data_IF_814912978017
#
_entry.id   IF_814912978017
#
_cell.length_a   1.000
_cell.length_b   1.000
_cell.length_c   1.000
_cell.angle_alpha   90.00
_cell.angle_beta   90.00
_cell.angle_gamma   90.00
#
_symmetry.space_group_name_H-M   'P 1'
#
loop_
_entity.id
_entity.type
_entity.pdbx_description
1 polymer ?
#
# COMPACT_ATOMS: atom_id res chain seq x y z
N UNK A 1 -24.26 11.06 5.61
CA UNK A 1 -23.00 11.06 5.62
C UNK A 1 -22.87 11.00 3.91
N UNK A 2 -23.03 12.16 3.43
CA UNK A 2 -22.92 12.60 2.00
C UNK A 2 -22.19 13.22 0.97
N UNK A 3 -20.82 13.38 1.86
CA UNK A 3 -19.47 13.81 1.87
C UNK A 3 -18.39 12.70 1.59
N UNK A 4 -18.82 11.10 1.98
CA UNK A 4 -18.26 10.09 1.71
C UNK A 4 -18.30 9.40 0.46
N UNK A 5 -19.65 9.70 -0.39
CA UNK A 5 -19.67 9.05 -1.19
C UNK A 5 -19.52 9.71 -2.42
N UNK A 6 -19.02 11.10 -2.23
CA UNK A 6 -18.46 12.00 -3.48
C UNK A 6 -16.94 11.38 -3.49
N UNK A 7 -16.11 11.68 -1.82
CA UNK A 7 -14.77 11.00 -1.85
C UNK A 7 -14.34 9.70 -3.05
N UNK A 8 -15.35 8.49 -2.35
CA UNK A 8 -15.21 7.23 -2.99
C UNK A 8 -15.42 7.42 -4.48
N UNK A 9 -16.43 8.09 -4.88
CA UNK A 9 -16.80 7.83 -6.47
C UNK A 9 -15.44 8.77 -6.79
N UNK A 10 -14.86 10.11 -6.72
CA UNK A 10 -13.79 10.59 -7.46
C UNK A 10 -11.99 9.52 -7.25
N UNK A 11 -12.02 8.80 -6.19
CA UNK A 11 -10.84 7.49 -5.93
C UNK A 11 -11.17 6.83 -6.85
N UNK A 12 -12.18 6.20 -6.87
CA UNK A 12 -12.81 4.77 -8.19
C UNK A 12 -12.19 5.39 -9.38
N UNK A 13 -12.91 6.76 -9.79
CA UNK A 13 -12.79 7.13 -10.97
C UNK A 13 -11.22 7.38 -11.47
N UNK A 14 -10.30 7.86 -10.67
CA UNK A 14 -8.96 8.06 -10.45
C UNK A 14 -8.33 6.60 -10.52
N UNK A 15 -8.67 5.40 -9.52
CA UNK A 15 -8.12 4.77 -9.29
C UNK A 15 -7.94 3.61 -10.78
N UNK A 16 -9.68 4.10 -11.64
CA UNK A 16 -10.03 3.64 -12.61
C UNK A 16 -8.91 3.79 -13.76
N UNK A 17 -9.28 4.73 -14.10
CA UNK A 17 -7.62 6.32 -14.69
C UNK A 17 -6.43 5.43 -14.62
N UNK A 18 -5.84 5.68 -13.56
CA UNK A 18 -4.45 5.04 -13.35
C UNK A 18 -4.55 3.41 -13.94
N UNK A 19 -5.50 2.71 -13.76
CA UNK A 19 -5.54 1.03 -14.14
C UNK A 19 -5.26 1.49 -15.85
N UNK A 20 -6.22 1.97 -16.55
CA UNK A 20 -5.90 2.35 -18.03
C UNK A 20 -5.10 2.95 -18.21
N UNK A 21 -3.99 3.74 -17.84
CA UNK A 21 -3.33 4.57 -18.21
C UNK A 21 -1.36 4.22 -17.67
N UNK A 22 -1.23 2.76 -18.31
CA UNK A 22 0.39 2.33 -18.13
C UNK A 22 1.05 3.56 -18.14
N UNK A 23 1.41 3.84 -18.77
CA UNK A 23 2.92 5.94 -18.41
C UNK A 23 2.46 6.27 -17.28
N UNK A 24 1.19 6.79 -16.71
CA UNK A 24 0.81 7.17 -15.57
C UNK A 24 1.15 6.32 -14.24
N UNK A 25 0.89 4.96 -14.33
CA UNK A 25 0.98 4.24 -13.65
C UNK A 25 2.30 3.79 -13.34
N UNK A 26 3.31 3.73 -14.41
CA UNK A 26 4.28 3.81 -14.58
C UNK A 26 5.04 4.89 -13.78
N UNK A 27 5.10 6.41 -13.56
CA UNK A 27 5.32 7.22 -13.64
C UNK A 27 5.81 7.50 -11.59
N UNK A 28 4.84 6.47 -11.31
CA UNK A 28 4.27 6.29 -10.10
C UNK A 28 5.99 6.01 -8.84
N UNK A 29 6.53 7.06 -8.37
CA UNK A 29 7.26 6.94 -7.52
C UNK A 29 6.81 5.48 -5.92
N UNK A 30 8.46 5.51 -5.32
CA UNK A 30 7.62 4.46 -4.29
C UNK A 30 7.09 5.26 -2.88
N UNK A 31 7.19 6.57 -2.90
CA UNK A 31 6.23 7.40 -2.28
C UNK A 31 5.26 7.46 -3.33
N UNK A 32 4.57 8.07 -3.42
CA UNK A 32 3.12 7.99 -4.50
C UNK A 32 2.63 6.47 -4.68
N UNK A 33 2.96 5.59 -4.34
CA UNK A 33 2.61 4.05 -4.26
C UNK A 33 2.42 3.98 -2.60
N UNK A 34 2.98 4.67 -1.97
CA UNK A 34 2.71 4.24 -0.57
C UNK A 34 1.37 5.17 -0.19
N UNK A 35 1.29 6.24 -0.54
CA UNK A 35 0.08 7.66 -0.64
C UNK A 35 -1.23 6.41 -1.22
N UNK A 36 -1.14 6.45 -2.29
CA UNK A 36 -2.01 5.67 -3.10
C UNK A 36 -2.75 4.72 -2.74
N UNK A 37 -1.96 3.59 -2.09
CA UNK A 37 -2.42 2.36 -1.55
C UNK A 37 -3.49 2.70 -0.07
N UNK A 38 -2.39 3.75 0.65
CA UNK A 38 -3.67 4.37 1.96
C UNK A 38 -4.66 5.25 1.16
N UNK A 39 -4.94 5.69 0.11
CA UNK A 39 -6.04 6.25 -0.23
C UNK A 39 -7.19 5.28 -0.51
N UNK A 40 -6.91 4.27 -1.08
CA UNK A 40 -7.79 2.98 -1.62
C UNK A 40 -8.41 1.97 -0.59
N UNK A 41 -7.29 1.49 0.51
CA UNK A 41 -7.65 0.96 1.51
C UNK A 41 -8.90 1.99 2.37
N UNK A 42 -9.07 3.18 2.16
CA UNK A 42 -10.15 3.79 2.65
C UNK A 42 -11.30 2.90 2.53
N UNK A 43 -11.69 2.70 1.12
CA UNK A 43 -12.68 1.99 0.77
C UNK A 43 -12.79 0.30 0.41
N UNK A 44 -12.19 -0.25 1.44
CA UNK A 44 -11.52 -1.60 1.00
C UNK A 44 -12.79 -2.71 0.28
N UNK A 45 -13.95 -2.31 0.27
CA UNK A 45 -15.07 -2.81 -0.69
C UNK A 45 -15.01 -2.48 -1.91
N UNK A 46 -14.47 -1.30 -2.47
CA UNK A 46 -14.85 -0.28 -3.51
C UNK A 46 -13.98 -1.53 -4.59
N UNK A 47 -14.51 -2.41 -6.16
CA UNK A 47 -13.95 -3.17 -6.93
C UNK A 47 -12.51 -1.94 -7.45
N UNK A 48 -12.95 -0.69 -8.03
CA UNK A 48 -11.93 0.07 -8.31
C UNK A 48 -11.01 0.03 -7.87
N UNK A 49 -10.97 0.55 -6.24
CA UNK A 49 -10.32 0.42 -5.10
C UNK A 49 -9.02 -0.78 -4.95
N UNK A 50 -9.76 -1.72 -4.86
CA UNK A 50 -8.84 -3.34 -4.53
C UNK A 50 -8.29 -3.44 -6.00
N UNK A 51 -9.14 -3.20 -7.31
CA UNK A 51 -8.39 -3.62 -8.46
C UNK A 51 -7.01 -2.88 -8.46
N UNK A 52 -6.99 -1.60 -8.72
CA UNK A 52 -5.87 -1.01 -8.31
C UNK A 52 -4.96 -1.08 -7.25
N UNK A 53 -5.27 -1.42 -6.11
CA UNK A 53 -4.26 -2.02 -5.03
C UNK A 53 -3.91 -2.98 -5.16
N UNK A 54 -4.80 -4.30 -5.71
CA UNK A 54 -4.27 -5.64 -5.92
C UNK A 54 -2.93 -5.36 -7.42
N UNK A 55 -3.08 -4.71 -8.23
CA UNK A 55 -2.17 -4.28 -8.92
C UNK A 55 -0.62 -3.13 -8.47
N UNK A 56 -1.08 -2.35 -7.74
CA UNK A 56 0.03 -1.70 -6.69
C UNK A 56 1.17 -2.86 -5.78
N UNK A 57 0.15 -3.71 -4.96
CA UNK A 57 0.45 -4.90 -4.08
C UNK A 57 1.64 -5.36 -4.97
N UNK A 58 0.74 -6.38 -6.45
CA UNK A 58 1.78 -6.75 -7.25
C UNK A 58 2.98 -6.50 -8.01
N UNK A 59 2.99 -5.04 -8.02
CA UNK A 59 4.07 -4.23 -8.33
C UNK A 59 5.26 -4.33 -7.10
N UNK A 60 4.59 -4.12 -6.02
CA UNK A 60 5.49 -3.61 -4.54
C UNK A 60 6.20 -5.33 -4.40
N UNK A 61 5.39 -6.28 -4.61
CA UNK A 61 5.63 -8.15 -4.58
C UNK A 61 7.00 -8.31 -5.44
N UNK A 62 7.07 -7.73 -6.71
CA UNK A 62 7.97 -8.24 -8.04
C UNK A 62 8.79 -7.39 -7.94
N UNK A 63 8.84 -6.12 -7.31
CA UNK A 63 9.66 -4.94 -7.69
C UNK A 63 10.89 -4.79 -6.34
N UNK A 64 11.76 -5.34 -6.30
CA UNK A 64 12.87 -5.53 -5.09
C UNK A 64 13.24 -4.02 -5.01
N UNK A 65 13.67 -3.59 -6.32
CA UNK A 65 13.91 -1.51 -5.71
C UNK A 65 13.37 -0.54 -5.76
N UNK A 66 12.02 -1.26 -6.39
CA UNK A 66 10.83 0.22 -5.82
C UNK A 66 10.71 -0.52 -4.65
N UNK A 67 10.66 -1.00 -3.58
CA UNK A 67 10.28 -1.39 -1.68
C UNK A 67 11.42 -0.89 -1.36
N UNK A 68 13.15 -0.84 -2.00
CA UNK A 68 13.86 -0.06 -1.28
C UNK A 68 13.81 1.34 -1.45
N UNK A 69 13.64 1.75 -2.53
CA UNK A 69 13.07 2.85 -2.33
C UNK A 69 11.91 3.81 -1.66
N UNK A 70 11.05 3.05 -1.10
CA UNK A 70 10.20 3.37 -0.24
C UNK A 70 10.50 4.00 1.47
N UNK A 71 10.62 5.31 1.92
CA UNK A 71 10.75 5.82 2.98
C UNK A 71 9.98 4.94 4.09
N UNK A 72 9.96 5.11 5.76
CA UNK A 72 9.55 4.62 6.72
C UNK A 72 8.23 4.94 6.04
N UNK A 73 7.53 6.25 6.12
CA UNK A 73 5.78 6.78 5.90
C UNK A 73 5.49 5.37 5.32
N UNK A 74 6.20 5.41 3.77
CA UNK A 74 5.60 5.29 2.76
C UNK A 74 5.50 3.38 2.99
N UNK A 75 6.32 3.03 3.55
CA UNK A 75 6.63 1.49 4.09
C UNK A 75 5.06 0.88 4.48
N UNK A 76 5.20 1.81 6.04
CA UNK A 76 4.00 2.02 7.63
C UNK A 76 2.57 2.10 6.48
N UNK A 77 2.05 2.81 5.57
CA UNK A 77 0.97 2.80 5.12
C UNK A 77 0.55 2.01 4.07
N UNK A 78 2.10 1.44 3.24
CA UNK A 78 2.15 0.41 2.27
C UNK A 78 1.37 -0.75 3.29
N UNK A 79 2.15 -1.15 4.51
CA UNK A 79 1.44 -2.18 4.99
C UNK A 79 0.21 -2.01 6.00
N UNK A 80 -0.41 -1.00 6.76
CA UNK A 80 -1.31 -0.30 6.71
C UNK A 80 -2.81 -0.54 5.72
N UNK A 81 -1.78 -0.20 4.32
CA UNK A 81 -3.63 -0.51 3.16
C UNK A 81 -3.66 -2.31 2.75
N UNK A 82 -2.38 -2.73 2.72
CA UNK A 82 -2.32 -4.00 2.60
C UNK A 82 -3.67 -4.77 3.55
N UNK A 83 -3.14 -4.28 4.89
CA UNK A 83 -3.72 -5.36 5.72
C UNK A 83 -5.33 -5.59 5.74
N UNK A 84 -6.02 -4.44 4.90
CA UNK A 84 -7.39 -4.38 4.40
C UNK A 84 -7.97 -5.58 3.85
N UNK A 85 -6.60 -6.53 2.92
CA UNK A 85 -7.12 -7.90 1.89
C UNK A 85 -6.23 -9.09 2.40
N UNK A 86 -6.01 -9.42 3.89
CA UNK A 86 -5.20 -10.10 4.29
C UNK A 86 -5.33 -11.55 3.80
N UNK A 87 -6.05 -12.18 2.98
CA UNK A 87 -6.65 -13.10 2.21
C UNK A 87 -6.07 -13.07 0.83
N UNK A 88 -5.53 -11.47 0.00
CA UNK A 88 -5.44 -11.93 -1.11
C UNK A 88 -4.07 -11.93 -1.06
N UNK A 89 -3.11 -12.89 -1.95
CA UNK A 89 -2.08 -13.38 -1.81
C UNK A 89 -0.78 -12.42 -2.29
N UNK A 90 -1.37 -11.64 -3.24
CA UNK A 90 -0.29 -10.58 -3.50
C UNK A 90 -0.37 -9.62 -2.18
N UNK A 91 -1.15 -9.39 -2.08
CA UNK A 91 -1.02 -7.97 -0.43
C UNK A 91 -0.35 -8.91 0.33
N UNK A 92 -0.37 -10.22 0.49
CA UNK A 92 0.55 -10.98 1.37
C UNK A 92 1.97 -11.01 1.15
N UNK A 93 2.19 -11.17 -0.03
CA UNK A 93 3.44 -11.26 -0.41
C UNK A 93 4.18 -9.78 -0.17
N UNK A 94 3.47 -8.70 -1.18
CA UNK A 94 4.22 -7.19 -0.66
C UNK A 94 4.49 -7.36 0.69
N UNK A 95 3.44 -7.27 1.64
CA UNK A 95 3.22 -7.18 2.89
C UNK A 95 4.82 -8.13 3.23
N UNK A 96 4.87 -9.15 3.15
CA UNK A 96 6.01 -9.57 3.54
C UNK A 96 7.28 -9.47 3.21
N UNK A 97 7.30 -9.39 1.67
CA UNK A 97 8.27 -8.52 1.32
C UNK A 97 8.82 -7.15 2.09
N UNK A 98 8.14 -6.57 2.57
CA UNK A 98 8.23 -5.09 2.95
C UNK A 98 8.47 -5.33 4.72
N UNK A 99 7.89 -6.46 5.17
CA UNK A 99 8.22 -6.96 6.73
C UNK A 99 9.72 -7.72 6.52
N UNK A 100 9.94 -8.09 5.67
CA UNK A 100 11.76 -9.24 5.65
C UNK A 100 12.34 -7.71 5.48
N UNK A 101 12.07 -6.92 4.35
CA UNK A 101 12.95 -5.45 4.49
C UNK A 101 12.93 -4.34 5.60
N UNK A 102 12.23 -4.66 6.38
CA UNK A 102 11.60 -4.02 8.30
C UNK A 102 12.70 -4.70 8.86
N UNK A 103 12.94 -6.06 8.79
CA UNK A 103 13.65 -6.95 9.30
C UNK A 103 15.02 -6.61 9.80
N UNK A 104 15.51 -6.47 8.10
CA UNK A 104 17.02 -6.63 7.54
C UNK A 104 17.27 -4.97 8.01
N UNK A 105 16.25 -4.16 7.70
CA UNK A 105 16.99 -2.59 7.71
C UNK A 105 17.10 -1.76 8.80
N UNK A 106 17.81 -1.68 9.59
CA UNK A 106 17.87 -1.25 11.14
C UNK A 106 17.74 0.09 10.48
N UNK A 107 18.19 1.41 9.56
CA UNK A 107 18.50 2.56 9.41
C UNK A 107 16.45 2.87 8.61
N UNK A 108 15.73 1.85 8.27
CA UNK A 108 14.42 1.78 8.08
C UNK A 108 13.75 2.09 9.51
N UNK A 109 14.33 0.95 10.37
CA UNK A 109 13.70 1.50 11.36
C UNK A 109 13.59 2.18 12.46
N UNK A 110 14.86 2.74 12.20
CA UNK A 110 15.15 4.11 13.01
C UNK A 110 14.40 5.12 12.75
N UNK A 111 14.10 5.15 11.54
CA UNK A 111 13.63 6.92 10.93
C UNK A 111 11.50 6.36 11.31
N UNK A 112 11.56 5.47 11.82
CA UNK A 112 10.07 5.01 11.79
C UNK A 112 9.52 6.03 12.92
N UNK A 113 8.83 6.83 12.84
CA UNK A 113 8.06 7.46 13.80
C UNK A 113 7.02 6.51 14.35
N UNK A 114 6.45 7.69 15.91
CA UNK A 114 5.84 6.59 16.70
C UNK A 114 4.40 5.96 16.08
N UNK A 115 3.78 7.11 15.07
CA UNK A 115 2.41 6.64 14.41
C UNK A 115 2.75 5.82 13.14
N UNK A 116 3.63 5.72 12.92
CA UNK A 116 4.22 4.40 11.54
C UNK A 116 5.28 2.97 12.56
N UNK A 117 4.88 3.21 13.44
CA UNK A 117 5.81 1.75 14.38
C UNK A 117 4.12 1.49 14.80
N UNK A 118 2.87 2.27 15.14
CA UNK A 118 1.63 1.92 15.44
C UNK A 118 0.97 0.91 14.50
N UNK A 119 1.27 1.64 13.37
CA UNK A 119 0.30 1.11 12.28
C UNK A 119 0.95 0.02 11.72
N UNK A 120 2.50 -0.10 11.35
CA UNK A 120 3.44 -1.45 10.89
C UNK A 120 3.11 -2.43 11.90
N UNK A 121 2.86 -2.38 13.36
CA UNK A 121 2.64 -3.32 13.95
C UNK A 121 1.51 -4.05 13.89
N UNK A 122 0.44 -3.02 13.53
CA UNK A 122 -1.11 -3.41 13.80
C UNK A 122 -1.59 -3.79 12.35
N UNK A 123 -0.68 -3.62 11.11
CA UNK A 123 -0.85 -4.19 9.68
C UNK A 123 -0.02 -5.52 9.85
N UNK A 124 0.92 -5.81 10.64
CA UNK A 124 1.69 -7.23 10.22
C UNK A 124 0.96 -7.99 10.97
N UNK A 125 -0.11 -8.08 12.53
CA UNK A 125 -1.32 -8.88 13.12
C UNK A 125 -1.47 -9.59 12.31
N UNK A 126 -2.04 -9.01 10.84
CA UNK A 126 -3.19 -9.33 10.29
C UNK A 126 -2.43 -10.66 9.58
N UNK A 127 -1.06 -11.24 9.65
CA UNK A 127 -0.51 -12.04 9.00
C UNK A 127 0.49 -12.73 10.15
N UNK A 128 -0.26 -13.34 11.15
CA UNK A 128 0.96 -13.94 11.70
C UNK A 128 1.84 -15.36 11.72
N UNK A 129 1.43 -15.59 10.51
CA UNK A 129 2.17 -16.59 10.12
C UNK A 129 3.53 -16.45 9.18
#
# INVERSE_FOLDING_TARGET
>A
NFNSGRCERAVARLARQLQRNHPARSSLDAQHIGLALNAFSKWPDNPDCQSMAYLLADMLASNRRLRHAMDGQSVANALNALSKWPDIPHCADAANALALRLANDRNLRYVLKPQEFGNTLNALSKWPD
#
